data_IF_653955291603
#
_entry.id   IF_653955291603
#
_cell.length_a   1.000
_cell.length_b   1.000
_cell.length_c   1.000
_cell.angle_alpha   90.00
_cell.angle_beta   90.00
_cell.angle_gamma   90.00
#
_symmetry.space_group_name_H-M   'P 1'
#
loop_
_entity.id
_entity.type
_entity.pdbx_description
1 polymer ?
#
# COMPACT_ATOMS: atom_id res chain seq x y z
N UNK A 1 10.23 1.76 -23.55
CA UNK A 1 11.00 2.77 -22.35
C UNK A 1 10.26 2.04 -20.91
N UNK A 2 11.24 1.56 -19.93
CA UNK A 2 11.78 1.26 -18.85
C UNK A 2 10.46 2.15 -18.03
N UNK A 3 9.38 1.21 -17.11
CA UNK A 3 8.23 1.81 -16.73
C UNK A 3 9.22 2.88 -15.16
N UNK A 4 8.69 3.76 -14.32
CA UNK A 4 9.07 4.27 -13.52
C UNK A 4 8.40 3.89 -12.60
N UNK A 5 8.82 3.11 -11.78
CA UNK A 5 8.27 2.08 -10.53
C UNK A 5 9.16 3.01 -9.17
N UNK A 6 8.44 3.55 -8.03
CA UNK A 6 8.59 4.24 -7.13
C UNK A 6 7.93 3.47 -5.98
N UNK A 7 8.45 3.02 -4.54
CA UNK A 7 7.94 2.77 -3.58
C UNK A 7 7.85 3.74 -2.56
N UNK A 8 6.92 4.27 -2.08
CA UNK A 8 7.30 5.39 -1.09
C UNK A 8 6.53 5.52 0.58
N UNK A 9 6.61 6.16 1.22
CA UNK A 9 5.81 6.06 2.20
C UNK A 9 4.43 6.95 1.94
N UNK A 10 3.15 6.25 2.28
CA UNK A 10 2.14 6.98 1.84
C UNK A 10 2.11 7.85 2.73
N UNK A 11 1.34 8.93 2.47
CA UNK A 11 1.06 10.12 3.00
C UNK A 11 -0.77 10.44 3.02
N UNK A 12 -1.00 11.52 3.54
CA UNK A 12 -2.25 11.91 3.70
C UNK A 12 -2.76 12.21 2.97
N UNK A 13 -1.18 13.28 1.25
CA UNK A 13 -2.17 13.30 0.09
C UNK A 13 -2.23 11.73 -0.79
N UNK A 14 -2.40 11.05 -0.46
CA UNK A 14 -2.08 9.61 -1.12
C UNK A 14 -3.50 8.86 -1.31
N UNK A 15 -4.27 9.42 0.29
CA UNK A 15 -5.07 8.56 0.52
C UNK A 15 -6.26 8.33 0.06
N UNK A 16 -6.63 10.06 -0.70
CA UNK A 16 -7.49 9.89 -1.60
C UNK A 16 -7.52 8.52 -3.00
N UNK A 17 -6.41 8.85 -3.20
CA UNK A 17 -6.00 7.65 -4.32
C UNK A 17 -6.31 5.76 -3.71
N UNK A 18 -5.66 6.02 -2.66
CA UNK A 18 -5.78 5.07 -1.88
C UNK A 18 -7.41 4.03 -1.80
N UNK A 19 -8.00 5.07 -1.10
CA UNK A 19 -9.22 4.33 -1.08
C UNK A 19 -10.00 4.02 -2.51
N UNK A 20 -9.90 5.14 -3.50
CA UNK A 20 -10.37 4.26 -5.02
C UNK A 20 -9.83 3.16 -4.84
N UNK A 21 -9.01 2.85 -4.65
CA UNK A 21 -8.39 1.73 -5.22
C UNK A 21 -8.77 0.65 -4.16
N UNK A 22 -8.83 0.71 -2.86
CA UNK A 22 -9.27 -0.23 -2.32
C UNK A 22 -10.86 -0.24 -2.76
N UNK A 23 -11.70 0.47 -2.77
CA UNK A 23 -12.89 0.46 -3.12
C UNK A 23 -13.26 -0.51 -4.18
N UNK A 24 -12.10 -0.74 -5.44
CA UNK A 24 -12.23 -0.74 -6.47
C UNK A 24 -11.68 -2.88 -6.62
N UNK A 25 -11.48 -2.71 -5.33
CA UNK A 25 -10.78 -4.59 -5.10
C UNK A 25 -11.67 -5.15 -3.72
N UNK A 26 -11.91 -4.50 -2.80
CA UNK A 26 -12.36 -4.78 -2.19
C UNK A 26 -14.10 -4.78 -1.45
N UNK A 27 -14.86 -6.11 -1.47
CA UNK A 27 -16.30 -5.79 -1.07
C UNK A 27 -16.54 -5.17 -0.14
N UNK A 28 -15.74 -5.35 0.97
CA UNK A 28 -15.86 -4.57 2.41
C UNK A 28 -14.67 -3.29 2.28
N UNK A 29 -14.83 -2.68 1.65
CA UNK A 29 -13.09 -1.40 1.69
C UNK A 29 -13.37 -0.61 3.29
N UNK A 30 -11.87 -0.37 3.22
CA UNK A 30 -11.62 0.52 4.61
C UNK A 30 -12.19 1.58 4.54
N UNK A 31 -12.51 2.41 5.90
CA UNK A 31 -12.93 3.99 5.75
C UNK A 31 -11.69 4.65 5.28
N UNK A 32 -11.75 6.03 4.96
CA UNK A 32 -10.73 7.36 5.17
C UNK A 32 -10.44 7.39 6.12
N UNK A 33 -11.05 7.37 7.14
CA UNK A 33 -10.57 7.24 8.86
C UNK A 33 -9.55 6.41 9.22
N UNK A 34 -9.70 4.92 8.89
CA UNK A 34 -8.65 3.79 9.18
C UNK A 34 -7.56 4.03 8.37
N UNK A 35 -7.54 4.55 7.31
CA UNK A 35 -6.28 4.87 6.65
C UNK A 35 -5.58 6.14 7.25
N UNK A 36 -6.07 6.98 7.64
CA UNK A 36 -5.38 8.06 8.28
C UNK A 36 -5.36 7.30 9.92
N UNK A 37 -6.06 6.36 10.22
CA UNK A 37 -5.28 6.24 11.56
C UNK A 37 -3.95 5.78 11.37
N UNK A 38 -4.44 4.25 10.61
CA UNK A 38 -2.76 3.40 10.05
C UNK A 38 -1.50 4.88 9.66
N UNK A 39 -1.54 5.49 9.23
CA UNK A 39 -0.63 6.62 9.00
C UNK A 39 -0.01 7.25 10.04
N UNK A 40 -0.50 7.15 11.19
CA UNK A 40 0.01 7.17 12.61
C UNK A 40 0.78 6.44 13.18
N UNK A 41 0.21 5.23 12.98
CA UNK A 41 1.03 4.02 13.74
C UNK A 41 1.31 3.09 12.97
N UNK A 42 1.39 2.73 11.69
CA UNK A 42 1.59 1.89 10.89
C UNK A 42 2.82 1.88 10.40
N UNK A 43 3.01 1.12 9.64
CA UNK A 43 3.95 1.31 8.19
C UNK A 43 3.14 1.32 7.27
N UNK A 44 2.91 2.31 6.00
CA UNK A 44 1.75 2.22 5.44
C UNK A 44 2.88 2.56 4.12
N UNK A 45 2.75 1.71 2.91
CA UNK A 45 4.07 2.05 1.60
C UNK A 45 3.19 2.11 0.85
N UNK A 46 3.25 2.80 -0.51
CA UNK A 46 2.89 2.54 -1.95
C UNK A 46 3.59 2.78 -3.23
N UNK A 47 2.83 1.91 -4.00
CA UNK A 47 3.95 1.90 -5.42
C UNK A 47 2.58 2.44 -6.38
N UNK A 48 3.72 3.47 -7.07
CA UNK A 48 3.42 4.11 -8.21
C UNK A 48 4.15 3.57 -9.35
N UNK A 49 3.98 3.56 -10.57
CA UNK A 49 3.77 3.70 -11.83
C UNK A 49 3.69 4.78 -12.82
N UNK A 50 4.41 5.32 -12.93
CA UNK A 50 4.55 6.53 -13.79
C UNK A 50 3.19 7.76 -13.18
N UNK A 51 3.82 7.78 -12.20
CA UNK A 51 2.77 8.63 -10.68
C UNK A 51 1.51 7.88 -10.81
N UNK A 52 0.94 6.68 -11.50
CA UNK A 52 -0.17 6.10 -10.79
C UNK A 52 -0.43 5.01 -10.05
N UNK A 53 -1.18 5.21 -8.89
CA UNK A 53 -1.22 3.81 -7.96
C UNK A 53 -1.63 2.90 -8.17
N UNK A 54 -0.80 1.95 -7.84
CA UNK A 54 -0.56 0.33 -8.46
C UNK A 54 -0.81 -0.64 -7.58
N UNK A 55 -0.66 0.17 -6.23
CA UNK A 55 -0.97 -1.03 -4.99
C UNK A 55 -0.38 -0.21 -3.76
N UNK A 56 -0.70 -0.61 -2.46
CA UNK A 56 0.27 -0.45 -1.07
C UNK A 56 -0.28 -1.49 -0.06
N UNK A 57 0.65 -1.35 0.24
CA UNK A 57 0.63 -2.13 1.87
C UNK A 57 0.72 -1.73 3.42
N UNK A 58 0.09 -2.00 4.25
CA UNK A 58 -0.35 -1.59 5.84
C UNK A 58 0.61 -2.57 7.04
N UNK A 59 0.98 -2.36 7.58
CA UNK A 59 1.78 -2.81 8.19
C UNK A 59 2.35 -2.68 9.81
N UNK A 60 1.85 -3.61 10.87
CA UNK A 60 1.69 -3.02 12.14
C UNK A 60 2.81 -3.93 12.78
N UNK A 61 3.96 -2.70 13.19
CA UNK A 61 4.59 -3.45 14.08
C UNK A 61 4.62 -3.04 15.31
N UNK A 62 4.09 -3.95 16.31
CA UNK A 62 4.35 -3.91 17.96
C UNK A 62 5.01 -4.89 18.52
N UNK A 63 5.82 -4.17 19.46
CA UNK A 63 6.85 -4.87 19.77
C UNK A 63 7.93 -5.55 19.28
N UNK A 64 8.31 -6.74 19.11
CA UNK A 64 8.90 -7.39 18.64
C UNK A 64 8.40 -8.37 17.00
N UNK A 65 6.47 -8.04 17.14
CA UNK A 65 6.32 -9.11 16.04
C UNK A 65 5.06 -7.71 15.18
N UNK A 66 5.20 -8.20 14.08
CA UNK A 66 4.64 -7.37 13.05
C UNK A 66 3.57 -8.71 12.26
N UNK A 67 2.62 -7.62 11.98
CA UNK A 67 1.13 -7.94 11.28
C UNK A 67 1.04 -7.33 9.91
N UNK A 68 0.68 -8.02 8.74
CA UNK A 68 0.27 -7.75 7.66
C UNK A 68 -1.53 -7.24 7.86
N UNK A 69 -1.23 -6.06 7.84
CA UNK A 69 -3.11 -5.47 7.85
C UNK A 69 -3.74 -5.07 6.59
N UNK A 70 -3.17 -5.02 5.58
CA UNK A 70 -3.62 -5.07 3.97
C UNK A 70 -2.64 -4.35 2.84
N UNK A 71 -2.90 -5.47 2.09
CA UNK A 71 -1.98 -5.14 1.27
C UNK A 71 -3.36 -5.23 -0.31
N UNK A 72 -3.08 -4.65 -1.31
CA UNK A 72 -3.74 -4.67 -2.45
C UNK A 72 -3.16 -4.15 -3.40
N UNK A 73 -3.01 -4.60 -4.74
CA UNK A 73 -2.45 -4.43 -6.21
C UNK A 73 -3.71 -4.25 -6.98
N UNK A 74 -3.66 -3.68 -7.71
CA UNK A 74 -4.52 -3.22 -9.06
C UNK A 74 -4.54 -4.20 -9.93
N UNK A 75 -5.96 -4.84 -10.05
CA UNK A 75 -6.02 -6.12 -10.10
C UNK A 75 -6.27 -5.64 -11.94
N UNK A 76 -5.93 -4.45 -12.68
CA UNK A 76 -5.13 -4.46 -14.07
C UNK A 76 -3.61 -4.77 -14.38
N UNK A 77 -3.07 -4.82 -12.93
CA UNK A 77 -1.62 -4.63 -13.02
C UNK A 77 -0.98 -6.06 -12.17
N UNK A 78 -1.98 -7.08 -12.22
CA UNK A 78 -1.66 -8.17 -10.96
C UNK A 78 -0.44 -8.95 -11.79
N UNK A 79 -0.22 -10.18 -11.67
CA UNK A 79 1.06 -10.72 -12.61
C UNK A 79 2.28 -10.11 -12.47
N UNK A 80 2.58 -8.89 -12.06
CA UNK A 80 3.82 -8.12 -12.38
C UNK A 80 4.71 -8.24 -11.29
N UNK A 81 4.71 -8.69 -10.17
CA UNK A 81 5.21 -9.09 -8.73
C UNK A 81 4.77 -7.86 -7.96
N UNK A 82 4.41 -6.87 -7.91
CA UNK A 82 3.63 -5.71 -7.32
C UNK A 82 3.88 -6.37 -5.61
N UNK A 83 3.28 -7.20 -5.67
CA UNK A 83 3.06 -7.28 -3.87
C UNK A 83 3.88 -7.81 -3.48
N UNK A 84 4.97 -8.74 -4.57
CA UNK A 84 5.99 -9.16 -4.23
C UNK A 84 7.27 -7.94 -3.08
N UNK A 85 7.17 -7.00 -4.66
CA UNK A 85 8.42 -6.37 -4.60
C UNK A 85 8.02 -4.67 -3.38
N UNK A 86 6.45 -4.66 -2.94
CA UNK A 86 5.49 -4.27 -1.81
C UNK A 86 6.12 -4.82 -0.25
N UNK A 87 6.41 -6.35 -0.54
CA UNK A 87 6.51 -6.85 0.66
C UNK A 87 8.11 -6.96 1.26
N UNK A 88 8.85 -7.22 -0.05
CA UNK A 88 10.65 -6.87 0.35
C UNK A 88 10.66 -5.84 0.60
N UNK A 89 10.10 -4.74 0.85
CA UNK A 89 10.43 -3.45 0.84
C UNK A 89 9.78 -3.18 2.44
N UNK A 90 8.76 -3.84 2.89
CA UNK A 90 8.39 -3.86 4.36
C UNK A 90 9.93 -4.74 5.03
N UNK A 91 9.87 -5.06 4.71
CA UNK A 91 11.26 -6.68 5.46
C UNK A 91 12.40 -5.46 5.38
N UNK A 92 12.83 -4.95 4.34
CA UNK A 92 13.90 -3.58 4.88
C UNK A 92 13.58 -3.06 5.94
N UNK A 93 12.39 -2.41 5.85
CA UNK A 93 12.09 -1.14 7.01
C UNK A 93 11.87 -2.31 8.36
N UNK A 94 11.69 -3.33 8.53
CA UNK A 94 11.13 -4.02 10.16
C UNK A 94 12.56 -4.75 10.37
#
# INVERSE_FOLDING_TARGET
MAEDLLITRMTSDDIDDVVLLDCSIFYDPWARTSFSGSLKKDTCLILRRDGELEGYAIFSSIFDEGELLRIAVNPLSRRKGYATMLMNELSKLG
#
